data_IF_930556505640
#
_entry.id   IF_930556505640
#
_cell.length_a   1.000
_cell.length_b   1.000
_cell.length_c   1.000
_cell.angle_alpha   90.00
_cell.angle_beta   90.00
_cell.angle_gamma   90.00
#
_symmetry.space_group_name_H-M   'P 1'
#
loop_
_entity.id
_entity.type
_entity.pdbx_description
1 polymer ?
#
# COMPACT_ATOMS: atom_id res chain seq x y z
N UNK A 1 4.56 -13.25 2.53
CA UNK A 1 3.63 -11.62 1.95
C UNK A 1 4.78 -11.44 1.27
N UNK A 2 3.80 -10.20 0.54
CA UNK A 2 4.01 -9.24 -0.16
C UNK A 2 3.52 -8.04 -0.33
N UNK A 3 4.08 -6.47 0.47
CA UNK A 3 3.39 -5.49 0.25
C UNK A 3 2.76 -5.41 -1.09
N UNK A 4 1.45 -4.77 -1.48
CA UNK A 4 1.23 -3.87 -2.22
C UNK A 4 0.23 -2.66 -2.29
N UNK A 5 0.23 -2.01 -3.17
CA UNK A 5 -0.52 -0.84 -3.02
C UNK A 5 -1.44 -0.80 -4.14
N UNK A 6 -2.44 0.90 -4.17
CA UNK A 6 -3.50 0.73 -5.25
C UNK A 6 -3.48 2.01 -5.70
N UNK A 7 -3.95 2.60 -6.48
CA UNK A 7 -4.04 4.32 -7.22
C UNK A 7 -4.06 5.16 -5.96
N UNK A 8 -4.88 4.86 -5.11
CA UNK A 8 -5.25 5.55 -3.99
C UNK A 8 -4.11 5.85 -2.99
N UNK A 9 -3.01 5.06 -2.96
CA UNK A 9 -1.70 4.96 -2.21
C UNK A 9 -2.13 4.36 -0.86
N UNK A 10 -3.50 3.38 -0.92
CA UNK A 10 -3.52 2.38 0.48
C UNK A 10 -2.64 1.13 0.09
N UNK A 11 -1.88 0.67 1.61
CA UNK A 11 -1.48 -0.36 1.93
C UNK A 11 -2.28 -1.52 1.81
N UNK A 12 -1.98 -2.83 1.66
CA UNK A 12 -2.57 -3.70 2.24
C UNK A 12 -0.70 -5.19 1.98
N UNK A 13 -1.19 -6.24 2.66
CA UNK A 13 -0.36 -7.32 2.68
C UNK A 13 -1.55 -8.41 1.76
N UNK A 14 -0.66 -9.16 0.64
CA UNK A 14 -0.76 -10.25 0.00
C UNK A 14 -0.19 -10.90 0.05
N UNK A 15 -0.51 -12.85 -0.72
CA UNK A 15 0.41 -13.48 -0.97
C UNK A 15 1.30 -13.23 -1.42
N UNK A 16 2.80 -14.37 -1.46
CA UNK A 16 3.41 -13.73 -2.41
C UNK A 16 3.81 -14.24 -3.47
N UNK A 17 2.83 -15.58 -3.58
CA UNK A 17 2.47 -16.68 -4.55
C UNK A 17 1.93 -16.21 -5.14
N UNK A 18 0.50 -15.21 -5.39
CA UNK A 18 -0.37 -14.65 -6.34
C UNK A 18 0.00 -13.34 -6.90
N UNK A 19 -1.00 -13.58 -8.19
CA UNK A 19 -0.72 -12.38 -8.89
C UNK A 19 -1.45 -11.49 -8.33
N UNK A 20 -1.65 -9.95 -8.58
CA UNK A 20 -2.20 -9.44 -7.98
C UNK A 20 -3.80 -8.82 -8.37
N UNK A 21 -4.66 -8.48 -7.57
CA UNK A 21 -5.62 -8.18 -8.20
C UNK A 21 -5.44 -6.66 -8.90
N UNK A 22 -6.85 -6.95 -9.81
CA UNK A 22 -6.73 -5.72 -10.54
C UNK A 22 -6.47 -4.01 -9.36
N UNK A 23 -6.02 -3.41 -10.55
CA UNK A 23 -5.92 -2.01 -9.46
C UNK A 23 -4.79 -2.21 -8.01
N UNK A 24 -4.13 -3.25 -7.97
CA UNK A 24 -3.20 -3.31 -6.78
C UNK A 24 -1.73 -3.78 -7.69
N UNK A 25 -0.84 -2.99 -7.02
CA UNK A 25 0.47 -3.13 -7.84
C UNK A 25 1.27 -3.17 -6.48
N UNK A 26 2.68 -4.20 -6.30
CA UNK A 26 3.77 -4.27 -5.88
C UNK A 26 4.27 -3.46 -4.95
N UNK A 27 4.48 -3.01 -3.68
CA UNK A 27 5.06 -1.75 -3.52
C UNK A 27 7.40 -1.92 -2.91
N UNK A 28 7.35 -3.00 -3.23
CA UNK A 28 8.17 -3.27 -3.41
C UNK A 28 8.81 -4.02 -2.06
N UNK A 29 8.45 -4.61 -1.19
CA UNK A 29 8.96 -5.40 0.26
C UNK A 29 7.86 -6.59 0.00
N UNK A 30 8.49 -7.32 0.58
CA UNK A 30 7.95 -9.06 0.85
C UNK A 30 8.86 -9.68 1.92
N UNK A 31 8.10 -10.16 2.58
CA UNK A 31 8.58 -11.12 3.91
C UNK A 31 7.87 -11.60 4.37
N UNK A 32 8.48 -11.91 6.41
CA UNK A 32 6.76 -12.44 6.84
C UNK A 32 5.67 -11.20 7.22
N UNK A 33 4.89 -11.85 7.40
CA UNK A 33 3.28 -10.91 7.66
C UNK A 33 3.82 -9.89 8.50
N UNK A 34 4.03 -10.04 9.74
CA UNK A 34 4.99 -9.21 10.35
C UNK A 34 5.92 -8.12 9.94
N UNK A 35 6.43 -8.53 9.30
CA UNK A 35 7.75 -7.23 8.87
C UNK A 35 6.95 -6.99 7.62
N UNK A 36 5.99 -7.05 6.95
CA UNK A 36 4.96 -6.59 5.81
C UNK A 36 4.47 -5.54 6.53
N UNK A 37 3.43 -6.26 7.48
CA UNK A 37 2.64 -5.63 8.45
C UNK A 37 3.63 -4.19 9.23
N UNK A 38 4.55 -4.15 9.88
CA UNK A 38 5.79 -3.31 10.20
C UNK A 38 6.03 -2.19 9.07
N UNK A 39 6.17 -3.11 8.34
CA UNK A 39 6.66 -1.98 7.20
C UNK A 39 5.51 -1.00 6.61
N UNK A 40 4.22 -1.56 6.32
CA UNK A 40 3.27 0.09 6.10
C UNK A 40 2.74 0.46 7.30
N UNK A 41 3.18 -0.06 8.20
CA UNK A 41 3.01 0.78 9.88
C UNK A 41 3.87 2.08 9.84
N UNK A 42 5.12 2.00 9.04
CA UNK A 42 6.47 2.82 8.60
C UNK A 42 6.19 3.71 7.47
N UNK A 43 5.76 3.48 6.82
CA UNK A 43 5.54 3.91 5.65
C UNK A 43 4.35 4.83 5.34
N UNK A 44 2.91 4.57 5.67
CA UNK A 44 1.98 4.85 5.18
C UNK A 44 1.25 6.02 7.05
N UNK A 45 2.34 7.15 6.88
CA UNK A 45 1.96 7.79 7.66
C UNK A 45 0.69 8.99 7.58
N UNK A 46 0.26 9.02 6.59
CA UNK A 46 -1.25 9.80 5.94
C UNK A 46 -1.76 8.36 5.47
N UNK A 47 -3.16 8.22 6.05
CA UNK A 47 -4.13 7.05 5.59
C UNK A 47 -5.21 7.86 5.58
N UNK A 48 -5.34 9.53 4.61
CA UNK A 48 -6.11 9.95 3.61
C UNK A 48 -5.69 9.29 2.18
N UNK A 49 -7.36 9.16 1.40
CA UNK A 49 -6.77 8.88 0.01
C UNK A 49 -6.48 9.70 -0.93
N UNK A 50 -5.36 9.05 -1.55
CA UNK A 50 -4.35 10.48 -2.31
C UNK A 50 -5.76 11.54 -3.11
N UNK A 51 -6.64 10.84 -3.77
CA UNK A 51 -7.54 11.96 -4.14
C UNK A 51 -7.90 13.44 -3.60
N UNK A 52 -8.42 12.75 -2.47
CA UNK A 52 -8.53 13.58 -1.29
C UNK A 52 -7.50 14.98 -0.80
N UNK A 53 -6.64 13.95 -0.73
CA UNK A 53 -5.10 15.18 -0.93
C UNK A 53 -4.45 15.72 -1.66
N UNK A 54 -5.03 15.49 -2.84
CA UNK A 54 -4.60 16.06 -4.30
C UNK A 54 -5.91 17.40 -4.10
N UNK A 55 -7.12 17.46 -4.04
CA UNK A 55 -8.25 18.10 -3.72
C UNK A 55 -7.37 19.32 -2.41
N UNK A 56 -7.17 19.13 -1.43
CA UNK A 56 -6.80 19.67 -0.49
C UNK A 56 -5.69 20.78 -1.26
N UNK A 57 -4.94 20.12 -1.79
CA UNK A 57 -3.39 20.72 -2.40
C UNK A 57 -3.76 21.70 -3.52
N UNK A 58 -4.99 21.58 -3.81
CA UNK A 58 -5.02 22.46 -5.26
C UNK A 58 -6.07 23.76 -5.00
N UNK A 59 -6.05 23.87 -3.44
CA UNK A 59 -6.31 25.72 -3.10
C UNK A 59 -5.60 26.50 -2.76
#
# INVERSE_FOLDING_TARGET
MKVVLNEEEQYSIWPADRENPSGWFDAGFSGTKEECLEHIERVWTDMRPKSLREAMNSE
#
